data_IF_673565217713
#
_entry.id   IF_673565217713
#
_cell.length_a   1.000
_cell.length_b   1.000
_cell.length_c   1.000
_cell.angle_alpha   90.00
_cell.angle_beta   90.00
_cell.angle_gamma   90.00
#
_symmetry.space_group_name_H-M   'P 1'
#
loop_
_entity.id
_entity.type
_entity.pdbx_description
1 polymer ?
#
# COMPACT_ATOMS: atom_id res chain seq x y z
N UNK A 1 -17.83 -7.48 -23.81
CA UNK A 1 -17.55 -6.56 -22.53
C UNK A 1 -16.36 -6.50 -22.35
N UNK A 2 -15.85 -5.10 -21.53
CA UNK A 2 -14.30 -4.77 -21.53
C UNK A 2 -13.74 -5.02 -19.88
N UNK A 3 -12.90 -6.24 -20.12
CA UNK A 3 -12.10 -6.26 -18.96
C UNK A 3 -11.38 -5.78 -18.49
N UNK A 4 -11.09 -5.14 -17.15
CA UNK A 4 -10.55 -4.12 -16.57
C UNK A 4 -9.41 -4.66 -15.24
N UNK A 5 -8.15 -4.71 -15.87
CA UNK A 5 -7.22 -5.68 -14.81
C UNK A 5 -7.53 -4.68 -13.45
N UNK A 6 -7.53 -5.60 -12.39
CA UNK A 6 -7.07 -5.38 -11.50
C UNK A 6 -5.97 -4.38 -10.45
N UNK A 7 -6.47 -3.26 -10.01
CA UNK A 7 -5.40 -2.09 -9.69
C UNK A 7 -4.33 -2.97 -8.59
N UNK A 8 -4.83 -4.10 -8.38
CA UNK A 8 -3.86 -4.59 -6.74
C UNK A 8 -3.84 -6.26 -7.00
N UNK A 9 -3.00 -6.59 -6.90
CA UNK A 9 -2.34 -7.82 -6.37
C UNK A 9 -2.59 -8.38 -4.83
N UNK A 10 -3.60 -9.24 -4.68
CA UNK A 10 -3.76 -9.42 -3.24
C UNK A 10 -2.98 -10.90 -2.77
N UNK A 11 -2.33 -11.39 -1.61
CA UNK A 11 -1.62 -12.82 -1.74
C UNK A 11 -1.83 -12.09 0.14
N UNK A 12 -2.50 -13.75 0.47
CA UNK A 12 -2.83 -13.78 2.26
C UNK A 12 -1.87 -14.29 1.88
N UNK A 13 -0.64 -14.27 3.41
CA UNK A 13 0.53 -15.03 3.89
C UNK A 13 0.37 -15.02 5.72
N UNK A 14 1.22 -15.72 5.86
CA UNK A 14 1.24 -16.26 7.27
C UNK A 14 1.31 -14.80 7.84
N UNK A 15 0.28 -13.94 8.69
CA UNK A 15 0.35 -13.29 9.98
C UNK A 15 0.30 -12.07 8.87
N UNK A 16 -0.13 -11.90 7.57
CA UNK A 16 -0.09 -10.55 7.18
C UNK A 16 -1.09 -10.87 5.52
N UNK A 17 -1.50 -9.66 5.03
CA UNK A 17 -2.57 -9.60 3.61
C UNK A 17 -1.29 -8.76 2.47
N UNK A 18 -0.40 -9.26 2.06
CA UNK A 18 -0.04 -8.02 1.16
C UNK A 18 -0.74 -7.70 -0.37
N UNK A 19 -0.10 -6.16 -0.40
CA UNK A 19 -1.02 -6.16 -1.86
C UNK A 19 0.13 -5.46 -2.32
N UNK A 20 0.33 -5.53 -3.58
CA UNK A 20 1.28 -5.42 -4.81
C UNK A 20 0.40 -4.08 -5.71
N UNK A 21 0.89 -2.60 -5.47
CA UNK A 21 0.08 -1.50 -5.67
C UNK A 21 0.71 -1.72 -7.53
N UNK A 22 0.20 -0.69 -8.45
CA UNK A 22 0.38 -0.57 -9.56
C UNK A 22 1.77 0.16 -9.91
N UNK A 23 2.50 0.36 -11.20
CA UNK A 23 3.56 0.45 -11.28
C UNK A 23 3.51 2.30 -11.81
N UNK A 24 1.93 3.12 -11.54
CA UNK A 24 2.00 4.27 -11.12
C UNK A 24 0.45 4.45 -10.72
N UNK A 25 0.84 5.77 -9.56
CA UNK A 25 -0.13 5.79 -8.63
C UNK A 25 -0.09 7.27 -8.66
N UNK A 26 -1.54 8.14 -9.31
CA UNK A 26 -1.74 9.68 -9.88
C UNK A 26 -3.07 9.99 -9.50
N UNK A 27 -3.24 11.49 -9.99
CA UNK A 27 -4.70 11.55 -9.40
C UNK A 27 -5.70 11.04 -10.35
N UNK A 28 -5.01 10.26 -11.65
CA UNK A 28 -6.46 9.18 -12.25
C UNK A 28 -6.39 8.40 -11.92
N UNK A 29 -5.81 7.74 -11.01
CA UNK A 29 -6.28 6.62 -10.46
C UNK A 29 -5.95 6.32 -9.06
N UNK A 30 -5.48 7.26 -7.90
CA UNK A 30 -5.55 6.61 -6.84
C UNK A 30 -6.97 6.56 -5.85
N UNK A 31 -8.09 6.90 -6.12
CA UNK A 31 -9.11 6.41 -5.85
C UNK A 31 -9.63 5.35 -6.14
N UNK A 32 -9.15 4.78 -7.41
CA UNK A 32 -9.61 3.22 -7.79
C UNK A 32 -8.72 2.33 -6.80
N UNK A 33 -7.30 2.79 -6.90
CA UNK A 33 -6.91 1.94 -6.32
C UNK A 33 -6.80 1.66 -4.51
N UNK A 34 -7.39 2.90 -4.14
CA UNK A 34 -7.77 3.10 -2.75
C UNK A 34 -9.20 2.14 -2.51
N UNK A 35 -9.88 2.12 -3.50
CA UNK A 35 -10.93 1.73 -3.16
C UNK A 35 -10.71 0.24 -3.25
N UNK A 36 -9.80 -0.57 -4.19
CA UNK A 36 -9.41 -1.84 -4.13
C UNK A 36 -8.63 -2.27 -2.89
N UNK A 37 -7.73 -1.52 -2.04
CA UNK A 37 -7.43 -1.63 -1.06
C UNK A 37 -8.26 -2.07 0.28
N UNK A 38 -9.47 -1.14 0.24
CA UNK A 38 -10.66 -0.97 0.88
C UNK A 38 -11.46 -2.63 0.75
N UNK A 39 -11.28 -2.67 -0.60
CA UNK A 39 -12.30 -3.75 -0.55
C UNK A 39 -11.18 -5.18 0.34
N UNK A 40 -10.54 -5.03 -0.11
CA UNK A 40 -9.20 -6.12 0.17
C UNK A 40 -8.80 -6.23 2.05
N UNK A 41 -9.89 -5.41 2.48
CA UNK A 41 -9.57 -4.92 4.19
C UNK A 41 -11.00 -5.54 4.34
N UNK A 42 -12.20 -5.12 3.68
CA UNK A 42 -13.43 -5.10 4.34
C UNK A 42 -13.38 -6.70 3.50
N UNK A 43 -13.22 -7.68 2.70
CA UNK A 43 -13.23 -9.09 2.56
C UNK A 43 -12.37 -9.80 3.61
N UNK A 44 -11.82 -9.17 4.37
CA UNK A 44 -10.78 -10.22 5.45
C UNK A 44 -11.11 -9.40 6.86
N UNK A 45 -11.85 -8.53 7.13
CA UNK A 45 -12.70 -8.01 8.23
C UNK A 45 -11.54 -8.49 9.72
N UNK A 46 -11.97 -9.11 10.53
CA UNK A 46 -11.35 -9.55 11.82
C UNK A 46 -9.99 -10.36 11.46
N UNK A 47 -9.73 -11.22 10.42
CA UNK A 47 -8.55 -12.14 10.22
C UNK A 47 -7.51 -11.03 9.72
N UNK A 48 -8.06 -10.07 9.42
CA UNK A 48 -6.88 -8.79 8.79
C UNK A 48 -5.38 -9.02 10.32
N UNK A 49 -4.50 -9.21 10.50
CA UNK A 49 -3.62 -9.42 11.42
C UNK A 49 -2.67 -8.04 10.93
N UNK A 50 -2.14 -7.99 9.67
CA UNK A 50 -1.47 -6.86 9.04
C UNK A 50 -1.42 -6.29 7.51
N UNK A 51 -1.64 -5.26 7.85
CA UNK A 51 -1.39 -4.76 6.00
C UNK A 51 -0.04 -4.57 5.30
N UNK A 52 0.70 -5.26 4.07
CA UNK A 52 1.82 -4.49 3.49
C UNK A 52 1.08 -3.81 2.22
N UNK A 53 1.50 -2.66 2.00
CA UNK A 53 1.59 -2.65 0.86
C UNK A 53 2.70 -2.46 -0.13
N UNK A 54 2.89 -3.30 -0.71
CA UNK A 54 4.42 -3.32 -1.53
C UNK A 54 4.53 -1.87 -3.19
N UNK A 55 4.72 -1.10 -2.98
CA UNK A 55 5.33 -0.15 -3.84
C UNK A 55 6.66 -0.63 -4.51
N UNK A 56 7.16 -1.44 -4.12
CA UNK A 56 8.34 -1.89 -4.79
C UNK A 56 8.87 -1.89 -6.40
N UNK A 57 7.24 -2.21 -7.14
CA UNK A 57 7.00 -2.28 -8.42
C UNK A 57 6.65 -0.86 -8.98
N UNK A 58 6.03 -0.02 -7.92
CA UNK A 58 5.66 0.84 -8.54
C UNK A 58 7.12 1.74 -8.89
N UNK A 59 7.18 2.68 -10.10
CA UNK A 59 7.76 3.29 -10.60
C UNK A 59 7.65 4.98 -10.69
N UNK A 60 6.36 5.35 -11.02
CA UNK A 60 6.04 6.75 -10.54
C UNK A 60 4.90 6.83 -9.72
N UNK A 61 4.98 7.62 -8.80
CA UNK A 61 3.56 8.54 -8.02
C UNK A 61 3.73 9.59 -7.26
N UNK A 62 3.10 10.34 -7.08
CA UNK A 62 2.48 11.98 -7.28
C UNK A 62 2.42 11.80 -5.76
N UNK A 63 1.71 12.82 -4.84
CA UNK A 63 1.35 12.79 -3.82
C UNK A 63 0.01 12.70 -3.45
N UNK A 64 -0.69 12.01 -4.69
CA UNK A 64 -1.94 11.29 -4.44
C UNK A 64 -1.90 10.23 -4.04
N UNK A 65 -0.34 9.31 -4.28
CA UNK A 65 0.19 7.91 -3.46
C UNK A 65 0.23 8.00 -1.97
N UNK A 66 0.78 9.23 -1.76
CA UNK A 66 1.40 9.71 -0.37
C UNK A 66 0.21 9.39 0.59
N UNK A 67 -0.76 10.54 0.20
CA UNK A 67 -2.24 10.27 0.53
C UNK A 67 -3.09 9.07 0.55
N UNK A 68 -2.85 8.44 -0.39
CA UNK A 68 -3.27 7.15 -0.57
C UNK A 68 -2.82 6.42 0.60
N UNK A 69 -2.09 6.03 0.98
CA UNK A 69 -0.99 5.49 2.28
C UNK A 69 -1.37 5.81 3.50
N UNK A 70 -1.63 7.22 3.60
CA UNK A 70 -2.32 7.69 4.98
C UNK A 70 -3.78 7.59 5.25
N UNK A 71 -4.44 7.23 4.20
CA UNK A 71 -5.98 7.19 4.06
C UNK A 71 -5.98 5.60 4.37
N UNK A 72 -5.18 4.64 3.84
CA UNK A 72 -5.19 3.53 4.38
C UNK A 72 -4.94 3.15 5.87
N UNK A 73 -4.22 4.00 6.41
CA UNK A 73 -3.81 4.20 7.72
C UNK A 73 -4.73 4.33 8.51
N UNK A 74 -5.67 5.30 7.96
CA UNK A 74 -6.74 5.98 8.53
C UNK A 74 -7.98 5.13 8.65
N UNK A 75 -8.44 4.22 7.20
CA UNK A 75 -8.91 3.12 7.34
C UNK A 75 -9.04 1.58 8.36
N UNK A 76 -7.29 1.41 8.35
CA UNK A 76 -7.48 0.36 9.55
C UNK A 76 -7.10 0.58 10.82
N UNK A 77 -7.17 2.12 11.11
CA UNK A 77 -6.96 2.13 12.47
C UNK A 77 -5.85 2.01 13.43
N UNK A 78 -5.86 1.98 14.99
CA UNK A 78 -4.55 1.06 15.54
C UNK A 78 -4.78 -0.15 15.35
N UNK A 79 -5.81 -1.04 15.51
CA UNK A 79 -5.70 -2.61 15.67
C UNK A 79 -5.07 -3.09 14.68
N UNK A 80 -4.84 -2.61 13.38
CA UNK A 80 -4.39 -3.33 12.62
C UNK A 80 -2.60 -2.58 11.62
N UNK A 81 -1.56 -2.73 11.89
CA UNK A 81 -0.51 -2.36 11.86
C UNK A 81 -0.62 -2.43 10.22
N UNK A 82 -0.10 -1.14 9.54
CA UNK A 82 0.42 -0.82 8.16
C UNK A 82 1.80 -0.73 7.85
N UNK A 83 2.67 -1.38 7.39
CA UNK A 83 3.78 -1.25 6.53
C UNK A 83 3.49 -1.09 5.09
N UNK A 84 4.76 -0.52 4.78
CA UNK A 84 5.19 -0.16 3.26
C UNK A 84 6.64 -0.83 2.73
N UNK A 85 6.52 -1.05 1.62
CA UNK A 85 7.76 -1.83 1.06
C UNK A 85 8.10 -0.40 -0.38
N UNK A 86 8.90 0.01 -0.26
CA UNK A 86 9.27 0.60 -1.11
C UNK A 86 10.63 1.17 -1.21
N UNK A 87 11.23 0.54 -2.46
CA UNK A 87 12.67 0.73 -3.06
C UNK A 87 13.76 1.95 -2.63
N UNK A 88 14.62 1.78 -1.99
CA UNK A 88 15.62 2.61 -1.08
C UNK A 88 15.71 3.94 -2.45
N UNK A 89 16.12 3.82 -3.30
CA UNK A 89 16.25 4.80 -4.73
C UNK A 89 15.02 5.16 -5.32
N UNK A 90 13.84 4.79 -5.20
CA UNK A 90 12.90 4.91 -6.19
C UNK A 90 12.04 6.08 -5.93
N UNK A 91 11.00 6.82 -6.84
CA UNK A 91 10.30 7.22 -6.83
C UNK A 91 9.39 7.50 -5.29
N UNK A 92 8.63 6.16 -5.33
CA UNK A 92 7.77 5.84 -4.04
C UNK A 92 8.35 6.29 -2.58
N UNK A 93 9.53 5.98 -2.51
CA UNK A 93 10.14 6.07 -1.11
C UNK A 93 10.42 7.56 -0.99
N UNK A 94 10.49 8.51 -2.12
CA UNK A 94 10.83 9.59 -1.81
C UNK A 94 10.05 10.33 -2.34
N UNK A 95 8.62 9.84 -2.61
CA UNK A 95 7.59 10.87 -2.49
C UNK A 95 7.14 10.93 -0.86
N UNK A 96 6.88 9.53 -0.48
CA UNK A 96 6.57 9.27 1.11
C UNK A 96 7.62 9.78 1.83
N UNK A 97 8.55 10.31 1.76
CA UNK A 97 9.73 10.85 2.50
C UNK A 97 9.34 12.48 3.06
N UNK A 98 9.53 12.81 1.84
CA UNK A 98 8.85 14.51 1.53
C UNK A 98 7.57 14.77 2.01
N UNK A 99 6.63 14.07 1.81
CA UNK A 99 4.85 14.03 2.18
C UNK A 99 4.76 13.77 4.12
N UNK A 100 6.03 13.58 4.40
CA UNK A 100 6.23 13.31 5.84
C UNK A 100 5.11 12.15 5.90
N UNK A 101 4.80 11.29 5.39
CA UNK A 101 3.74 10.02 5.44
C UNK A 101 4.58 8.85 6.51
N UNK A 102 5.73 9.22 6.06
CA UNK A 102 7.19 8.07 6.87
C UNK A 102 6.67 8.18 8.76
N UNK A 103 6.52 9.46 9.08
CA UNK A 103 6.58 9.96 10.26
C UNK A 103 5.45 8.59 10.97
N UNK A 104 4.00 8.29 10.08
CA UNK A 104 3.35 7.35 10.92
C UNK A 104 2.88 5.98 10.08
N UNK A 105 3.74 5.69 9.08
CA UNK A 105 3.94 4.52 8.41
C UNK A 105 5.79 3.97 8.20
N UNK A 106 5.78 3.06 8.80
CA UNK A 106 7.16 2.22 8.28
C UNK A 106 7.09 2.13 7.27
N UNK A 107 8.33 2.19 6.54
CA UNK A 107 8.83 2.01 5.51
C UNK A 107 10.01 1.21 5.05
N UNK A 108 10.04 -0.20 4.31
CA UNK A 108 11.00 -1.25 4.88
C UNK A 108 11.32 -1.10 3.10
N UNK A 109 12.24 -1.86 2.67
CA UNK A 109 13.21 -1.95 1.60
C UNK A 109 12.52 -2.74 0.26
N UNK A 110 12.65 -3.85 1.28
CA UNK A 110 10.87 -4.69 0.52
C UNK A 110 9.90 -5.55 1.00
N UNK A 111 9.15 -5.89 0.24
CA UNK A 111 7.97 -6.73 1.34
C UNK A 111 8.58 -7.81 2.47
N UNK A 112 9.82 -8.51 1.77
CA UNK A 112 10.17 -10.01 2.91
C UNK A 112 10.64 -8.92 4.09
N UNK A 113 11.53 -7.66 4.22
CA UNK A 113 11.39 -7.02 5.35
C UNK A 113 10.49 -6.57 6.01
N UNK A 114 9.81 -5.87 5.45
CA UNK A 114 7.95 -5.69 5.87
C UNK A 114 7.43 -6.35 6.63
N UNK A 115 7.57 -7.47 6.26
CA UNK A 115 6.77 -8.72 6.69
C UNK A 115 7.52 -8.80 8.31
N UNK A 116 8.29 -9.19 8.31
CA UNK A 116 9.55 -10.10 9.05
C UNK A 116 9.42 -8.85 9.93
N UNK A 117 9.52 -7.82 10.25
CA UNK A 117 9.81 -6.40 11.05
C UNK A 117 8.91 -6.41 12.28
#
# INVERSE_FOLDING_TARGET
MTYLPTPCRVRDLPGCTLLTLPPEIDLSNATTVFDAVAGAVHARGDRLAMLVLDLTGTRFMDSQGARLVDDVRRLLGPRVPLRVAASPSGVPRRVLELTGVRRDVPVYDDASQARSA
#
